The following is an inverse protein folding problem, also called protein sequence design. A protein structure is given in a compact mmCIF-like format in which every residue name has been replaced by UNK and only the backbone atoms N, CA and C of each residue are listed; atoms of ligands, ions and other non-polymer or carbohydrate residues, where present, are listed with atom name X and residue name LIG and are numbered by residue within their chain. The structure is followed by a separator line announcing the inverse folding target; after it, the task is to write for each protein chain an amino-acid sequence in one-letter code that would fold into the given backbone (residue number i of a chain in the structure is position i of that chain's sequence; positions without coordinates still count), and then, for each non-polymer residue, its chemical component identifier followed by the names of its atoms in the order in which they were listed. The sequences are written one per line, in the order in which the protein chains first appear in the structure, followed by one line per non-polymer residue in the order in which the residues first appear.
data_IF_735457395557
#
_entry.id   IF_735457395557
#
_cell.length_a   1.000
_cell.length_b   1.000
_cell.length_c   1.000
_cell.angle_alpha   90.00
_cell.angle_beta   90.00
_cell.angle_gamma   90.00
#
_symmetry.space_group_name_H-M   'P 1'
#
loop_
_entity.id
_entity.type
_entity.pdbx_description
1 polymer ?
#
# COMPACT_ATOMS: atom_id res chain seq x y z
N UNK A 1 27.73 -63.03 33.56
CA UNK A 1 29.04 -61.85 32.82
C UNK A 1 28.81 -60.80 33.52
N UNK A 2 29.97 -60.21 34.16
CA UNK A 2 29.52 -59.22 35.12
C UNK A 2 30.12 -57.85 33.85
N UNK A 3 29.16 -56.96 33.93
CA UNK A 3 29.03 -55.72 33.61
C UNK A 3 30.42 -55.03 34.84
N UNK A 4 31.04 -54.30 34.25
CA UNK A 4 32.22 -53.26 35.52
C UNK A 4 31.40 -52.19 36.07
N UNK A 5 30.89 -52.31 37.11
CA UNK A 5 30.54 -51.17 37.67
C UNK A 5 31.43 -49.99 37.31
N UNK A 6 31.35 -49.11 36.19
CA UNK A 6 31.97 -47.95 36.01
C UNK A 6 32.28 -47.02 37.56
N UNK A 7 33.05 -46.85 37.90
CA UNK A 7 33.47 -46.11 39.39
C UNK A 7 32.32 -44.34 38.91
N UNK A 8 31.68 -44.61 39.82
CA UNK A 8 30.90 -42.72 40.13
C UNK A 8 31.49 -41.65 39.60
N UNK A 9 32.92 -41.82 40.01
CA UNK A 9 33.96 -40.58 39.92
C UNK A 9 34.57 -40.92 38.53
N UNK A 10 34.47 -41.91 37.56
CA UNK A 10 34.63 -41.73 36.06
C UNK A 10 34.26 -40.97 35.27
N UNK A 11 32.23 -40.83 35.58
CA UNK A 11 31.47 -40.61 34.91
C UNK A 11 31.40 -39.08 35.25
N UNK A 12 31.66 -38.77 36.85
CA UNK A 12 32.25 -37.53 37.39
C UNK A 12 32.95 -36.61 36.49
N UNK A 13 33.99 -37.27 36.22
CA UNK A 13 35.55 -36.64 35.58
C UNK A 13 34.91 -36.19 34.30
N UNK A 14 34.53 -37.21 33.46
CA UNK A 14 33.90 -37.35 32.50
C UNK A 14 33.08 -36.06 31.74
N UNK A 15 32.29 -35.74 32.84
CA UNK A 15 31.15 -34.59 32.87
C UNK A 15 31.94 -33.40 32.97
N UNK A 16 32.80 -33.43 34.36
CA UNK A 16 33.81 -32.15 34.44
C UNK A 16 34.82 -31.81 32.78
N UNK A 17 35.22 -32.97 32.48
CA UNK A 17 35.78 -32.62 30.80
C UNK A 17 35.01 -32.26 29.77
N UNK A 18 33.71 -32.36 29.90
CA UNK A 18 32.79 -32.39 29.26
C UNK A 18 32.64 -30.70 29.09
N UNK A 19 32.21 -30.18 30.24
CA UNK A 19 31.79 -28.94 30.86
C UNK A 19 33.15 -27.85 30.66
N UNK A 20 34.11 -28.31 30.79
CA UNK A 20 35.35 -28.15 30.60
C UNK A 20 35.71 -27.48 28.78
N UNK A 21 35.33 -28.32 28.12
CA UNK A 21 34.99 -28.41 26.84
C UNK A 21 33.83 -27.43 26.42
N UNK A 22 32.59 -27.71 26.62
CA UNK A 22 31.47 -26.62 26.45
C UNK A 22 31.76 -25.00 26.85
N UNK A 23 32.52 -25.15 27.76
CA UNK A 23 32.87 -23.84 28.25
C UNK A 23 33.70 -23.08 27.28
N UNK A 24 35.02 -24.23 27.04
CA UNK A 24 35.65 -23.65 25.61
C UNK A 24 35.41 -23.35 24.31
N UNK A 25 34.17 -24.17 24.01
CA UNK A 25 33.74 -23.54 22.84
C UNK A 25 32.46 -22.78 23.13
N UNK A 26 32.05 -22.62 24.30
CA UNK A 26 31.02 -21.02 24.51
C UNK A 26 31.94 -19.84 24.47
N UNK A 27 33.14 -20.08 24.87
CA UNK A 27 34.06 -18.96 25.10
C UNK A 27 34.61 -18.31 23.62
N UNK A 28 35.10 -19.72 22.76
CA UNK A 28 35.61 -19.53 21.60
C UNK A 28 34.68 -19.60 20.27
N UNK A 29 33.79 -19.78 20.72
CA UNK A 29 32.61 -19.82 19.67
C UNK A 29 32.63 -19.08 18.41
N UNK A 30 33.35 -17.80 18.55
CA UNK A 30 33.27 -17.07 17.50
C UNK A 30 34.82 -17.31 16.77
N UNK A 31 35.41 -16.98 17.21
CA UNK A 31 36.98 -17.67 16.58
C UNK A 31 37.11 -19.49 16.12
N UNK A 32 36.34 -19.82 16.68
CA UNK A 32 36.21 -21.44 15.68
C UNK A 32 35.06 -21.69 14.44
N UNK A 33 34.19 -20.33 14.77
CA UNK A 33 33.19 -20.09 13.63
C UNK A 33 34.17 -19.52 12.62
N UNK A 34 35.24 -18.32 12.73
CA UNK A 34 35.80 -17.54 12.05
C UNK A 34 37.10 -18.45 10.82
N UNK A 35 37.48 -19.15 12.14
CA UNK A 35 38.67 -20.16 11.67
C UNK A 35 37.77 -21.17 10.67
N UNK A 36 36.99 -21.70 11.01
CA UNK A 36 36.04 -22.86 10.19
C UNK A 36 35.43 -22.24 8.78
N UNK A 37 35.01 -21.14 9.23
CA UNK A 37 34.92 -19.90 7.58
C UNK A 37 35.98 -20.03 6.91
N UNK A 38 37.20 -19.15 7.19
CA UNK A 38 38.51 -19.02 6.26
C UNK A 38 38.99 -20.19 5.96
N UNK A 39 39.14 -21.35 6.78
CA UNK A 39 39.10 -22.97 6.18
C UNK A 39 37.91 -23.34 5.07
N UNK A 40 37.15 -23.14 4.99
CA UNK A 40 36.15 -23.29 3.85
C UNK A 40 36.48 -22.41 2.74
N UNK A 41 36.75 -21.27 3.10
CA UNK A 41 37.16 -20.15 2.12
C UNK A 41 38.34 -20.48 1.27
N UNK A 42 39.33 -21.30 1.95
CA UNK A 42 40.60 -21.58 1.46
C UNK A 42 40.45 -22.70 0.63
N UNK A 43 39.47 -23.45 1.35
CA UNK A 43 39.63 -25.06 0.72
C UNK A 43 38.32 -24.81 -0.33
N UNK A 44 37.65 -23.94 -0.84
CA UNK A 44 36.51 -23.81 -1.47
C UNK A 44 36.21 -24.56 -3.16
N UNK A 45 37.30 -24.55 -3.80
CA UNK A 45 38.09 -25.54 -4.82
C UNK A 45 38.64 -26.82 -4.71
N UNK A 46 39.04 -27.07 -3.47
CA UNK A 46 39.35 -28.23 -3.37
C UNK A 46 38.26 -28.95 -2.74
N UNK A 47 37.04 -28.53 -1.71
CA UNK A 47 35.96 -29.29 -1.64
C UNK A 47 34.92 -29.31 -2.89
N UNK A 48 35.25 -28.48 -3.73
CA UNK A 48 33.83 -28.20 -5.09
C UNK A 48 34.67 -29.60 -5.79
N UNK A 49 35.75 -29.57 -5.90
CA UNK A 49 36.25 -30.82 -7.11
C UNK A 49 36.21 -31.75 -6.42
N UNK A 50 36.49 -31.65 -4.87
CA UNK A 50 36.05 -33.49 -3.91
C UNK A 50 34.49 -33.95 -4.37
N UNK A 51 33.86 -32.69 -4.11
CA UNK A 51 32.41 -33.28 -4.12
C UNK A 51 32.06 -33.32 -5.67
N UNK A 52 32.33 -32.69 -7.16
CA UNK A 52 31.84 -32.95 -8.20
C UNK A 52 32.92 -34.66 -8.39
N UNK A 53 33.86 -35.04 -8.10
CA UNK A 53 34.43 -35.99 -8.07
C UNK A 53 33.44 -37.30 -8.01
N UNK A 54 32.95 -37.13 -6.36
CA UNK A 54 32.09 -37.83 -5.82
C UNK A 54 30.96 -37.98 -6.24
N UNK A 55 30.09 -36.97 -6.46
CA UNK A 55 28.72 -37.31 -7.41
C UNK A 55 29.10 -37.37 -9.05
N UNK A 56 30.48 -37.44 -9.11
CA UNK A 56 30.37 -38.23 -10.76
C UNK A 56 30.43 -39.75 -10.55
N UNK A 57 30.89 -40.08 -9.48
CA UNK A 57 31.46 -41.78 -9.33
C UNK A 57 30.13 -42.80 -8.61
N UNK A 58 29.40 -41.26 -7.37
CA UNK A 58 27.97 -42.20 -6.92
C UNK A 58 26.70 -41.44 -7.46
N UNK A 59 26.69 -41.08 -8.39
CA UNK A 59 25.68 -40.19 -9.15
C UNK A 59 24.57 -41.08 -9.32
N UNK A 60 24.64 -42.66 -9.55
CA UNK A 60 23.24 -43.98 -9.67
C UNK A 60 22.74 -43.90 -8.32
N UNK A 61 23.99 -44.14 -7.57
CA UNK A 61 23.65 -44.45 -5.84
C UNK A 61 22.84 -43.13 -5.04
N UNK A 62 23.78 -42.08 -5.45
CA UNK A 62 22.43 -41.10 -4.41
C UNK A 62 21.74 -40.72 -5.38
N UNK A 63 21.33 -40.72 -6.49
CA UNK A 63 19.98 -40.54 -7.06
C UNK A 63 18.94 -41.65 -6.78
N UNK A 64 19.33 -42.89 -6.87
CA UNK A 64 18.66 -44.04 -6.12
C UNK A 64 18.09 -44.12 -4.76
N UNK A 65 18.88 -43.72 -4.03
CA UNK A 65 18.79 -42.99 -2.77
C UNK A 65 17.67 -42.20 -2.41
N UNK A 66 18.02 -41.15 -3.48
CA UNK A 66 16.57 -40.37 -3.62
C UNK A 66 15.39 -40.22 -3.94
N UNK A 67 15.37 -41.08 -5.05
CA UNK A 67 14.34 -42.24 -5.81
C UNK A 67 13.25 -42.69 -4.74
N UNK A 68 14.35 -43.50 -3.77
CA UNK A 68 13.85 -44.56 -2.42
C UNK A 68 13.09 -43.20 -1.44
N UNK A 69 13.72 -42.51 -1.15
CA UNK A 69 13.25 -41.34 -0.22
C UNK A 69 12.46 -40.70 -0.18
N UNK A 70 12.49 -40.52 -1.85
CA UNK A 70 10.84 -39.61 -2.18
C UNK A 70 9.82 -40.18 -2.47
N UNK A 71 10.11 -42.08 -2.90
CA UNK A 71 9.16 -42.81 -2.54
C UNK A 71 8.02 -42.88 -1.19
N UNK A 72 9.57 -43.32 -0.35
CA UNK A 72 9.13 -43.70 1.01
C UNK A 72 8.02 -42.52 1.90
N UNK A 73 8.74 -41.11 1.62
CA UNK A 73 8.07 -39.92 1.74
C UNK A 73 6.51 -39.95 1.70
N UNK A 74 6.83 -39.73 0.19
CA UNK A 74 5.20 -39.71 -1.09
C UNK A 74 3.96 -41.06 0.05
N UNK A 75 4.76 -42.02 -0.20
CA UNK A 75 4.04 -43.21 0.43
C UNK A 75 3.29 -43.04 1.80
N UNK A 76 4.15 -41.99 2.98
CA UNK A 76 3.83 -41.93 4.33
C UNK A 76 2.71 -40.23 4.11
N UNK A 77 3.15 -39.95 3.16
CA UNK A 77 2.06 -38.37 2.87
C UNK A 77 0.70 -39.08 2.33
N UNK A 78 1.00 -40.02 1.74
CA UNK A 78 -0.24 -40.58 1.07
C UNK A 78 -0.85 -41.49 2.27
N UNK A 79 -0.38 -42.16 2.76
CA UNK A 79 -1.16 -42.94 4.31
C UNK A 79 -1.65 -42.19 5.22
N UNK A 80 -1.01 -40.40 5.43
CA UNK A 80 -1.16 -39.73 6.67
C UNK A 80 -2.81 -39.27 5.67
N UNK A 81 -2.60 -38.65 4.75
CA UNK A 81 -4.00 -37.93 3.86
C UNK A 81 -4.76 -39.14 4.26
N UNK A 82 -4.85 -40.60 3.59
CA UNK A 82 -5.85 -41.48 3.73
C UNK A 82 -6.07 -41.43 4.99
N UNK A 83 -5.62 -42.02 6.28
CA UNK A 83 -5.96 -41.78 8.00
C UNK A 83 -6.75 -40.67 7.94
N UNK A 84 -6.54 -39.11 7.52
CA UNK A 84 -7.22 -38.20 8.06
C UNK A 84 -8.57 -38.27 7.00
N UNK A 85 -8.50 -39.00 5.94
CA UNK A 85 -9.63 -38.77 5.25
C UNK A 85 -10.44 -39.48 5.84
N UNK A 86 -9.99 -40.88 6.45
CA UNK A 86 -11.19 -41.81 6.93
C UNK A 86 -11.56 -41.56 7.89
N UNK A 87 -10.59 -40.98 9.21
CA UNK A 87 -11.05 -40.52 10.35
C UNK A 87 -12.08 -39.36 9.74
N UNK A 88 -12.08 -38.41 8.96
CA UNK A 88 -12.99 -36.97 8.52
C UNK A 88 -14.49 -38.05 8.13
N UNK A 89 -14.40 -39.23 6.93
CA UNK A 89 -15.45 -40.08 6.88
C UNK A 89 -16.21 -40.94 8.16
N UNK A 90 -15.19 -41.39 9.43
CA UNK A 90 -16.12 -41.92 10.16
C UNK A 90 -16.66 -41.04 11.54
N UNK A 91 -15.86 -39.80 11.40
CA UNK A 91 -16.18 -38.42 12.28
C UNK A 91 -17.77 -38.22 11.66
N UNK A 92 -17.87 -37.92 10.20
CA UNK A 92 -19.18 -37.40 9.70
C UNK A 92 -20.48 -38.57 9.84
N UNK A 93 -19.54 -39.71 9.59
CA UNK A 93 -21.00 -40.82 9.92
C UNK A 93 -21.41 -41.01 11.42
N UNK A 94 -20.43 -40.65 12.01
CA UNK A 94 -20.83 -40.61 13.29
C UNK A 94 -22.29 -39.76 13.98
N UNK A 95 -21.47 -38.30 13.93
CA UNK A 95 -21.90 -37.39 13.30
C UNK A 95 -23.56 -36.84 13.16
N UNK A 96 -23.46 -38.09 11.88
CA UNK A 96 -24.74 -37.70 10.99
C UNK A 96 -25.38 -39.42 11.98
N UNK A 97 -25.24 -40.04 12.52
CA UNK A 97 -26.09 -40.92 13.11
C UNK A 97 -26.61 -40.35 14.36
N UNK A 98 -25.41 -39.54 15.01
CA UNK A 98 -26.09 -38.88 16.32
C UNK A 98 -26.63 -37.09 16.62
N UNK A 99 -27.40 -36.86 14.78
CA UNK A 99 -27.31 -35.73 14.82
C UNK A 99 -28.61 -34.93 15.38
N UNK A 100 -29.60 -35.72 16.05
CA UNK A 100 -30.54 -35.99 16.52
C UNK A 100 -30.49 -35.44 18.06
N UNK A 101 -29.37 -36.21 18.39
CA UNK A 101 -29.15 -36.27 20.26
C UNK A 101 -28.07 -35.15 20.17
N UNK A 102 -27.16 -34.48 19.04
CA UNK A 102 -26.42 -33.66 19.58
C UNK A 102 -27.08 -32.40 19.44
N UNK A 103 -28.22 -32.63 18.49
CA UNK A 103 -29.19 -31.04 18.28
C UNK A 103 -29.96 -30.74 19.78
N UNK A 104 -30.42 -31.89 20.20
CA UNK A 104 -31.28 -31.74 21.70
C UNK A 104 -30.34 -31.56 22.83
N UNK A 105 -29.05 -32.12 22.79
CA UNK A 105 -28.17 -31.57 24.04
C UNK A 105 -28.15 -30.37 23.69
N UNK A 106 -27.81 -29.50 22.01
CA UNK A 106 -27.89 -28.25 22.22
C UNK A 106 -28.60 -27.61 22.80
N UNK A 107 -30.17 -28.18 22.43
CA UNK A 107 -30.91 -27.60 22.78
C UNK A 107 -31.20 -26.94 24.01
N UNK A 108 -30.73 -28.14 24.99
CA UNK A 108 -30.92 -28.41 26.32
C UNK A 108 -30.01 -27.57 27.17
N UNK A 109 -28.39 -27.92 26.46
CA UNK A 109 -27.64 -26.23 27.16
C UNK A 109 -28.28 -25.08 26.67
N UNK A 110 -28.55 -24.78 25.68
CA UNK A 110 -29.09 -23.31 25.25
C UNK A 110 -30.16 -22.96 26.35
N UNK A 111 -30.96 -23.87 26.92
CA UNK A 111 -31.83 -23.67 27.52
C UNK A 111 -31.58 -23.32 29.01
N UNK A 112 -31.18 -24.41 29.54
CA UNK A 112 -30.21 -24.17 30.99
C UNK A 112 -29.19 -22.72 30.51
N UNK A 113 -28.58 -22.64 29.85
CA UNK A 113 -27.65 -21.02 29.97
C UNK A 113 -28.39 -20.01 29.65
N UNK A 114 -29.77 -19.79 29.15
CA UNK A 114 -30.78 -18.63 29.39
C UNK A 114 -31.62 -18.97 30.58
N UNK A 115 -31.81 -19.88 31.21
CA UNK A 115 -32.23 -19.90 32.52
C UNK A 115 -31.67 -19.71 33.64
N UNK A 116 -29.72 -20.32 33.74
CA UNK A 116 -28.86 -19.38 34.34
C UNK A 116 -28.51 -18.19 34.64
N UNK A 117 -28.18 -17.57 33.26
CA UNK A 117 -28.25 -16.05 32.98
C UNK A 117 -28.93 -15.96 31.83
N UNK A 118 -30.16 -15.02 32.02
CA UNK A 118 -30.66 -14.91 31.03
C UNK A 118 -30.10 -13.33 30.01
N UNK A 119 -29.59 -12.68 30.85
CA UNK A 119 -28.72 -11.78 30.51
C UNK A 119 -27.79 -11.61 29.91
N UNK A 120 -26.70 -12.29 30.32
CA UNK A 120 -25.26 -12.79 30.00
C UNK A 120 -25.68 -13.66 28.88
N UNK A 121 -26.77 -14.66 28.61
CA UNK A 121 -26.82 -15.38 27.23
C UNK A 121 -27.17 -14.73 26.38
N UNK A 122 -27.94 -13.43 26.87
CA UNK A 122 -28.18 -12.48 25.41
C UNK A 122 -27.16 -11.90 25.15
N UNK A 123 -26.27 -11.40 25.76
CA UNK A 123 -25.20 -10.28 25.60
C UNK A 123 -23.65 -11.03 24.88
N UNK A 124 -23.64 -12.51 25.39
CA UNK A 124 -22.94 -13.15 24.71
C UNK A 124 -23.38 -13.61 23.20
N UNK A 125 -24.38 -13.61 22.90
CA UNK A 125 -25.11 -14.17 21.79
C UNK A 125 -24.74 -12.13 20.41
N UNK A 126 -25.26 -11.52 21.51
CA UNK A 126 -25.33 -10.30 20.47
C UNK A 126 -23.57 -9.90 20.47
N UNK A 127 -22.80 -10.26 21.22
CA UNK A 127 -21.07 -10.05 20.65
C UNK A 127 -21.06 -10.90 19.63
N UNK A 128 -20.87 -11.77 19.66
CA UNK A 128 -21.24 -12.64 18.95
C UNK A 128 -21.45 -12.72 16.98
N UNK A 129 -23.02 -12.31 17.12
CA UNK A 129 -23.75 -11.90 16.29
C UNK A 129 -22.90 -10.19 15.14
N UNK A 130 -22.88 -9.64 16.56
CA UNK A 130 -21.68 -8.32 15.93
C UNK A 130 -20.22 -8.71 15.37
N UNK A 131 -19.23 -9.47 15.82
CA UNK A 131 -18.73 -10.33 15.46
C UNK A 131 -18.76 -10.91 13.56
N UNK A 132 -19.36 -11.44 13.83
CA UNK A 132 -20.04 -12.12 12.46
C UNK A 132 -20.18 -11.01 11.89
N UNK A 133 -21.22 -10.19 11.72
CA UNK A 133 -21.46 -8.88 11.22
C UNK A 133 -20.59 -8.07 10.76
N UNK A 134 -19.54 -7.91 11.47
CA UNK A 134 -18.44 -7.24 11.39
C UNK A 134 -17.29 -7.88 9.95
N UNK A 135 -17.66 -9.36 10.15
CA UNK A 135 -16.97 -10.11 9.10
C UNK A 135 -17.19 -10.54 8.04
N UNK A 136 -18.76 -10.40 7.64
CA UNK A 136 -19.43 -11.02 6.80
C UNK A 136 -20.28 -10.38 6.05
N UNK A 137 -20.55 -9.05 6.86
CA UNK A 137 -21.42 -8.07 6.32
C UNK A 137 -21.35 -7.68 4.82
N UNK A 138 -20.22 -7.87 4.37
CA UNK A 138 -19.81 -7.23 2.47
C UNK A 138 -20.43 -8.72 2.02
N UNK A 139 -20.02 -9.84 2.51
CA UNK A 139 -20.40 -10.92 1.50
C UNK A 139 -22.14 -11.38 1.36
N UNK A 140 -22.20 -10.80 2.53
CA UNK A 140 -23.58 -10.82 2.94
C UNK A 140 -24.63 -10.25 2.01
N UNK A 141 -24.22 -8.81 1.80
CA UNK A 141 -25.03 -7.74 1.45
C UNK A 141 -24.26 -7.85 -0.41
N UNK A 142 -23.47 -8.29 -0.39
CA UNK A 142 -22.78 -8.93 -2.07
C UNK A 142 -23.65 -9.75 -2.62
N UNK A 143 -24.59 -11.10 -1.99
CA UNK A 143 -25.44 -12.56 -1.83
C UNK A 143 -26.83 -11.77 -1.95
N UNK A 144 -26.91 -10.82 -1.42
CA UNK A 144 -28.20 -9.94 -1.88
C UNK A 144 -28.46 -9.22 -2.95
N UNK A 145 -27.10 -8.47 -3.18
CA UNK A 145 -27.20 -7.40 -4.37
C UNK A 145 -27.35 -8.56 -6.12
N UNK A 146 -27.03 -9.40 -5.59
CA UNK A 146 -26.58 -10.67 -6.48
C UNK A 146 -28.04 -11.04 -7.12
N UNK A 147 -28.81 -11.40 -5.71
CA UNK A 147 -30.24 -12.03 -5.64
C UNK A 147 -31.34 -10.41 -5.94
N UNK A 148 -30.69 -9.21 -5.45
CA UNK A 148 -32.06 -8.39 -6.41
C UNK A 148 -31.66 -7.69 -7.69
N UNK A 149 -30.22 -8.18 -8.17
CA UNK A 149 -29.94 -8.29 -9.48
C UNK A 149 -30.97 -8.92 -10.51
N UNK A 150 -30.31 -10.59 -10.51
CA UNK A 150 -31.23 -11.99 -10.69
C UNK A 150 -32.42 -11.55 -11.11
N UNK A 151 -33.36 -11.13 -9.75
CA UNK A 151 -34.61 -11.58 -9.35
C UNK A 151 -35.02 -10.04 -8.78
N UNK A 152 -35.32 -9.22 -9.11
CA UNK A 152 -35.79 -7.52 -8.79
C UNK A 152 -37.88 -8.02 -8.34
N UNK A 153 -37.96 -8.43 -9.49
CA UNK A 153 -39.40 -8.72 -9.50
C UNK A 153 -40.51 -9.20 -8.50
N UNK A 154 -40.04 -10.26 -7.33
CA UNK A 154 -40.47 -10.66 -6.03
C UNK A 154 -41.20 -9.07 -5.15
N UNK A 155 -39.55 -8.54 -5.04
CA UNK A 155 -39.86 -7.16 -4.03
C UNK A 155 -40.43 -6.07 -4.57
N UNK A 156 -40.35 -6.12 -6.49
CA UNK A 156 -41.08 -4.82 -6.84
C UNK A 156 -42.71 -5.78 -6.69
N UNK A 157 -43.01 -6.58 -6.89
CA UNK A 157 -44.49 -7.23 -6.79
C UNK A 157 -44.77 -6.51 -5.19
N UNK A 158 -44.25 -7.28 -4.47
CA UNK A 158 -44.48 -7.11 -2.76
C UNK A 158 -45.12 -5.37 -2.67
N UNK A 159 -44.13 -4.79 -2.93
CA UNK A 159 -43.81 -3.17 -3.10
C UNK A 159 -45.23 -2.64 -3.72
N UNK A 160 -45.89 -3.21 -4.82
CA UNK A 160 -46.73 -2.55 -5.34
C UNK A 160 -48.23 -3.20 -4.85
N UNK A 161 -47.85 -4.63 -4.52
CA UNK A 161 -49.17 -5.03 -3.74
C UNK A 161 -49.55 -3.71 -2.37
N UNK A 162 -48.46 -3.78 -1.44
CA UNK A 162 -48.31 -2.54 -0.17
C UNK A 162 -48.65 -1.69 -0.53
N UNK A 163 -48.28 -1.34 -1.93
CA UNK A 163 -48.67 0.55 -2.29
C UNK A 163 -50.40 0.38 -2.20
N UNK A 164 -50.86 -0.35 -3.06
CA UNK A 164 -52.05 -0.39 -3.52
C UNK A 164 -52.96 -0.99 -2.51
N UNK A 165 -52.70 -1.74 -1.42
CA UNK A 165 -53.38 -2.09 -0.15
C UNK A 165 -53.53 -0.41 0.71
N UNK A 166 -52.91 0.35 0.72
CA UNK A 166 -51.92 1.18 1.68
C UNK A 166 -52.36 2.31 0.78
N UNK A 167 -52.76 2.56 -0.13
CA UNK A 167 -52.85 3.63 -0.64
C UNK A 167 -53.16 5.20 -0.25
N UNK A 168 -54.64 5.21 0.48
CA UNK A 168 -55.20 5.80 1.03
C UNK A 168 -54.35 6.19 2.50
N UNK A 169 -54.24 5.39 3.42
CA UNK A 169 -53.20 5.44 4.42
C UNK A 169 -51.83 6.45 4.28
N UNK A 170 -51.21 5.99 3.14
CA UNK A 170 -50.28 6.59 2.71
C UNK A 170 -50.63 7.98 2.32
N UNK A 171 -51.36 8.28 1.81
CA UNK A 171 -52.03 9.32 1.55
C UNK A 171 -52.15 10.42 2.11
N UNK A 172 -52.80 10.17 3.62
CA UNK A 172 -53.04 10.50 4.83
C UNK A 172 -52.11 11.07 5.50
N UNK A 173 -51.02 10.20 5.33
CA UNK A 173 -49.56 10.12 6.27
C UNK A 173 -48.71 11.19 5.64
N UNK A 174 -48.96 11.12 4.51
CA UNK A 174 -47.85 12.12 3.68
C UNK A 174 -48.54 13.57 3.52
N UNK A 175 -50.19 13.57 3.53
CA UNK A 175 -51.07 14.87 4.03
C UNK A 175 -50.37 15.68 5.28
N UNK A 176 -50.39 14.82 6.50
CA UNK A 176 -50.42 15.11 7.89
C UNK A 176 -49.43 15.46 7.86
N UNK A 177 -48.47 14.68 7.24
CA UNK A 177 -46.94 15.09 7.64
C UNK A 177 -46.66 16.65 6.80
N UNK A 178 -46.68 16.56 5.85
CA UNK A 178 -47.10 17.69 5.17
C UNK A 178 -47.57 19.24 5.35
N UNK A 179 -48.69 19.14 6.29
CA UNK A 179 -49.25 19.91 7.08
C UNK A 179 -48.07 20.16 8.32
N UNK A 180 -48.20 19.31 9.33
CA UNK A 180 -47.16 19.82 10.57
C UNK A 180 -45.63 20.35 9.67
N UNK A 181 -45.33 20.15 8.73
CA UNK A 181 -43.44 20.35 8.42
C UNK A 181 -44.07 21.26 7.17
N UNK A 182 -44.64 22.05 7.13
CA UNK A 182 -44.77 22.59 5.74
C UNK A 182 -43.62 23.83 5.79
N UNK A 183 -43.87 24.58 6.51
CA UNK A 183 -42.22 25.34 7.13
C UNK A 183 -41.34 24.59 6.21
N UNK A 184 -40.75 23.63 6.57
CA UNK A 184 -39.46 23.11 6.33
C UNK A 184 -39.51 22.54 4.65
N UNK A 185 -40.64 21.82 4.47
CA UNK A 185 -40.19 21.60 3.07
C UNK A 185 -40.47 22.80 2.05
N UNK A 186 -40.97 23.92 2.22
CA UNK A 186 -40.97 24.89 1.56
C UNK A 186 -39.83 25.72 1.68
N UNK A 187 -38.55 25.92 3.21
CA UNK A 187 -37.49 26.02 3.00
C UNK A 187 -36.42 25.76 1.74
N UNK A 188 -37.35 24.16 2.00
CA UNK A 188 -35.78 23.00 1.14
C UNK A 188 -36.20 23.33 -0.23
N UNK A 189 -37.41 23.70 -0.23
CA UNK A 189 -37.67 23.83 -1.99
C UNK A 189 -36.98 25.18 -2.32
N UNK A 190 -37.28 26.25 -1.39
CA UNK A 190 -36.50 27.76 -1.49
C UNK A 190 -34.79 27.71 -1.67
N UNK A 191 -33.86 26.96 -0.92
CA UNK A 191 -32.64 26.40 -0.65
C UNK A 191 -32.42 26.18 -1.72
N UNK A 192 -33.37 24.44 -2.56
CA UNK A 192 -32.62 23.83 -3.76
C UNK A 192 -33.28 25.02 -5.01
N UNK A 193 -33.68 25.96 -5.18
CA UNK A 193 -34.07 26.82 -6.11
C UNK A 193 -32.90 27.55 -6.27
N UNK A 194 -32.50 28.54 -5.49
CA UNK A 194 -31.66 29.08 -4.90
C UNK A 194 -30.24 28.82 -5.76
N UNK A 195 -29.98 28.04 -4.92
CA UNK A 195 -28.67 27.11 -5.50
C UNK A 195 -28.83 26.42 -6.67
N UNK A 196 -30.06 26.14 -7.39
CA UNK A 196 -29.97 25.66 -9.12
C UNK A 196 -29.81 27.18 -9.71
N UNK A 197 -30.15 28.22 -9.13
CA UNK A 197 -30.15 29.90 -9.95
C UNK A 197 -28.35 30.21 -9.76
N UNK A 198 -28.13 29.88 -8.58
CA UNK A 198 -26.43 30.09 -8.26
C UNK A 198 -25.14 29.28 -9.58
N UNK A 199 -25.86 28.32 -9.55
CA UNK A 199 -25.63 27.00 -10.63
C UNK A 199 -25.51 27.63 -11.44
N UNK A 200 -26.41 27.59 -12.30
CA UNK A 200 -27.06 28.76 -13.63
C UNK A 200 -26.08 29.73 -13.52
N UNK A 201 -26.09 30.66 -12.94
CA UNK A 201 -25.43 31.64 -13.11
C UNK A 201 -24.01 31.58 -12.82
N UNK A 202 -23.48 30.45 -12.77
CA UNK A 202 -21.33 30.09 -12.36
C UNK A 202 -21.64 29.54 -14.01
N UNK A 203 -22.48 29.12 -14.95
CA UNK A 203 -22.80 28.82 -15.83
C UNK A 203 -22.43 26.94 -16.02
N UNK A 204 -23.08 26.34 -15.08
CA UNK A 204 -22.59 25.27 -15.11
C UNK A 204 -24.08 24.42 -15.87
N UNK A 205 -23.89 23.95 -16.60
CA UNK A 205 -25.16 23.06 -17.26
C UNK A 205 -26.33 22.74 -16.27
N UNK A 206 -27.65 22.64 -16.58
CA UNK A 206 -28.77 22.20 -16.29
C UNK A 206 -28.34 20.94 -15.38
N UNK A 207 -28.60 20.17 -14.76
CA UNK A 207 -28.15 19.34 -13.83
C UNK A 207 -29.08 17.61 -14.19
N UNK A 208 -29.86 17.94 -15.28
CA UNK A 208 -30.23 16.88 -16.30
C UNK A 208 -29.50 16.88 -17.43
N UNK A 209 -28.39 16.97 -17.43
CA UNK A 209 -27.68 16.16 -18.93
C UNK A 209 -28.46 14.38 -19.15
N UNK A 210 -29.09 14.75 -20.30
CA UNK A 210 -30.10 13.11 -20.43
C UNK A 210 -29.71 12.29 -19.89
N UNK A 211 -30.63 11.96 -18.97
CA UNK A 211 -30.64 10.19 -18.39
C UNK A 211 -30.50 9.66 -18.98
N UNK A 212 -28.92 8.62 -19.38
CA UNK A 212 -29.03 7.19 -20.14
C UNK A 212 -29.60 6.65 -19.77
N UNK A 213 -30.52 6.13 -20.53
CA UNK A 213 -31.66 5.04 -20.09
C UNK A 213 -31.19 3.94 -19.64
N UNK A 214 -30.97 2.98 -18.38
CA UNK A 214 -30.75 2.04 -17.65
C UNK A 214 -30.55 0.78 -18.70
N UNK A 215 -30.99 0.63 -19.94
CA UNK A 215 -30.58 -0.60 -20.88
C UNK A 215 -29.25 0.24 -21.45
N UNK A 216 -28.98 1.36 -21.90
CA UNK A 216 -28.33 1.85 -22.60
C UNK A 216 -26.97 2.31 -21.68
N UNK A 217 -27.26 2.15 -20.32
CA UNK A 217 -25.93 2.41 -19.28
C UNK A 217 -25.55 0.90 -19.43
N UNK A 218 -26.34 -0.07 -19.28
CA UNK A 218 -25.52 -1.66 -19.48
C UNK A 218 -25.13 -1.81 -20.61
N UNK A 219 -26.06 -1.47 -21.49
CA UNK A 219 -24.79 -1.62 -23.19
C UNK A 219 -23.69 -1.18 -23.24
N UNK A 220 -23.06 0.64 -22.61
CA UNK A 220 -22.09 0.96 -22.52
C UNK A 220 -21.09 0.30 -21.46
N UNK A 221 -22.02 -0.41 -20.09
CA UNK A 221 -20.70 -0.81 -19.69
C UNK A 221 -20.09 -2.27 -20.09
N UNK A 222 -20.96 -3.23 -21.06
CA UNK A 222 -21.11 -4.34 -21.52
C UNK A 222 -19.63 -3.87 -22.69
N UNK A 223 -20.08 -3.09 -23.06
CA UNK A 223 -19.08 -2.96 -24.40
C UNK A 223 -17.90 -2.25 -23.61
N UNK A 224 -17.99 -1.62 -22.59
CA UNK A 224 -16.44 -1.07 -21.83
C UNK A 224 -16.05 -2.59 -21.31
N UNK A 225 -16.57 -3.17 -21.00
CA UNK A 225 -15.95 -4.31 -20.75
C UNK A 225 -15.45 -5.29 -21.44
N UNK A 226 -15.98 -5.46 -22.71
CA UNK A 226 -15.35 -6.34 -24.11
C UNK A 226 -14.24 -5.56 -24.38
N UNK A 227 -14.40 -3.74 -24.82
CA UNK A 227 -13.29 -3.19 -24.88
C UNK A 227 -12.21 -3.34 -23.94
N UNK A 228 -12.16 -3.19 -22.59
CA UNK A 228 -10.67 -3.39 -21.61
C UNK A 228 -10.62 -4.52 -21.54
N UNK A 229 -11.20 -5.68 -21.83
CA UNK A 229 -10.80 -7.06 -21.89
C UNK A 229 -10.66 -8.07 -22.79
N UNK A 230 -10.33 -7.12 -24.05
CA UNK A 230 -10.24 -7.99 -25.48
C UNK A 230 -8.68 -8.04 -25.29
N UNK A 231 -7.94 -8.63 -25.60
CA UNK A 231 -6.44 -8.61 -25.96
C UNK A 231 -6.10 -8.29 -27.04
N UNK A 232 -5.53 -7.00 -27.27
CA UNK A 232 -5.06 -6.17 -28.68
C UNK A 232 -3.88 -6.31 -29.37
N UNK A 233 -3.23 -6.32 -30.59
CA UNK A 233 -2.41 -7.16 -31.15
C UNK A 233 -1.47 -6.25 -30.91
N UNK A 234 -0.10 -5.93 -31.32
CA UNK A 234 0.86 -4.50 -30.91
C UNK A 234 0.70 -3.64 -32.13
N UNK A 235 -0.09 -4.19 -33.22
CA UNK A 235 -0.33 -3.24 -34.38
C UNK A 235 -1.67 -2.11 -34.19
N UNK A 236 -2.57 -2.91 -33.36
CA UNK A 236 -3.98 -2.02 -32.34
C UNK A 236 -3.55 -0.99 -31.69
N UNK A 237 -2.81 -1.50 -30.54
CA UNK A 237 -2.21 -0.79 -29.74
C UNK A 237 -1.19 0.20 -30.58
N UNK A 238 -0.23 -0.11 -31.53
CA UNK A 238 0.51 1.03 -32.30
C UNK A 238 -0.59 2.02 -33.02
N UNK A 239 -2.07 1.53 -33.50
CA UNK A 239 -3.18 2.55 -33.84
C UNK A 239 -3.86 3.17 -32.92
N UNK A 240 -3.77 2.92 -31.71
CA UNK A 240 -4.51 3.56 -30.57
C UNK A 240 -3.80 4.50 -29.99
N UNK A 241 -2.37 4.30 -29.72
CA UNK A 241 -1.36 5.55 -29.81
C UNK A 241 -1.41 6.15 -30.74
N UNK A 242 -1.18 6.31 -32.02
CA UNK A 242 -1.26 7.16 -32.99
C UNK A 242 -2.40 7.71 -33.22
N UNK A 243 -2.88 9.00 -32.33
CA UNK A 243 -3.71 9.92 -32.25
C UNK A 243 -4.76 9.96 -33.80
N UNK A 244 -6.03 9.78 -33.60
CA UNK A 244 -6.51 10.36 -34.72
C UNK A 244 -6.00 11.82 -34.71
N UNK A 245 -6.05 12.15 -36.06
CA UNK A 245 -5.78 13.79 -36.63
C UNK A 245 -6.50 14.70 -36.28
N UNK A 246 -7.18 15.12 -34.68
CA UNK A 246 -7.99 16.07 -34.02
C UNK A 246 -7.44 17.34 -34.82
N UNK A 247 -8.33 18.22 -34.85
CA UNK A 247 -8.16 19.45 -35.38
C UNK A 247 -7.10 20.02 -34.09
N UNK A 248 -6.25 20.91 -34.60
CA UNK A 248 -4.68 21.12 -33.64
C UNK A 248 -5.16 22.34 -32.18
N UNK A 249 -6.49 22.87 -32.73
CA UNK A 249 -7.06 23.68 -31.34
C UNK A 249 -7.46 22.55 -29.90
N UNK A 250 -7.46 21.64 -30.42
CA UNK A 250 -7.72 20.91 -28.86
C UNK A 250 -6.52 19.76 -28.22
N UNK A 251 -5.37 20.41 -29.26
CA UNK A 251 -4.04 19.31 -28.76
C UNK A 251 -3.32 20.36 -28.00
N UNK A 252 -3.67 20.96 -27.01
CA UNK A 252 -3.07 21.91 -25.75
C UNK A 252 -2.68 20.66 -24.76
N UNK A 253 -1.13 20.54 -24.93
CA UNK A 253 -0.21 19.46 -24.26
C UNK A 253 -0.58 19.70 -22.93
N UNK A 254 -1.26 18.71 -22.32
CA UNK A 254 -1.73 19.27 -20.56
C UNK A 254 -0.31 19.71 -20.06
N UNK A 255 -0.59 20.71 -19.54
CA UNK A 255 1.02 21.19 -18.94
C UNK A 255 1.40 20.15 -17.98
N UNK A 256 2.67 20.50 -18.03
CA UNK A 256 3.49 19.17 -17.18
C UNK A 256 3.72 19.31 -15.72
N UNK A 257 3.37 20.70 -15.14
CA UNK A 257 3.33 20.77 -13.93
C UNK A 257 1.67 20.08 -13.41
N UNK A 258 0.60 20.01 -14.27
CA UNK A 258 -0.68 19.22 -14.13
C UNK A 258 -0.11 18.16 -14.22
N UNK A 259 0.73 17.10 -14.35
CA UNK A 259 1.16 15.60 -14.81
C UNK A 259 1.73 15.26 -13.91
N UNK A 260 2.53 16.52 -13.32
CA UNK A 260 3.69 16.21 -12.17
C UNK A 260 2.68 16.46 -10.59
N UNK A 261 1.66 17.32 -10.61
CA UNK A 261 0.59 17.33 -9.55
C UNK A 261 0.34 15.97 -9.38
N UNK A 262 -0.18 14.87 -10.56
CA UNK A 262 -1.37 13.99 -10.41
C UNK A 262 -0.20 13.06 -10.68
N UNK A 263 1.21 12.64 -10.72
CA UNK A 263 2.45 12.12 -10.26
C UNK A 263 2.46 12.36 -8.53
N UNK A 264 2.42 13.38 -8.01
CA UNK A 264 2.63 13.36 -6.17
C UNK A 264 1.51 12.87 -6.37
N UNK A 265 0.23 13.42 -6.47
CA UNK A 265 -1.33 12.83 -5.55
C UNK A 265 -1.53 11.60 -5.93
N UNK A 266 -1.47 10.97 -7.14
CA UNK A 266 -1.32 9.30 -6.97
C UNK A 266 -0.39 8.49 -6.22
N UNK A 267 1.12 8.97 -5.97
CA UNK A 267 1.91 8.38 -5.22
C UNK A 267 1.53 8.35 -3.67
N UNK A 268 0.89 9.82 -3.21
CA UNK A 268 0.31 9.98 -2.05
C UNK A 268 -0.90 8.88 -2.00
N UNK A 269 -1.94 8.88 -2.38
CA UNK A 269 -3.01 8.15 -2.27
C UNK A 269 -2.60 6.27 -2.52
N UNK A 270 -2.08 5.86 -3.50
CA UNK A 270 -0.95 4.42 -2.96
C UNK A 270 -0.19 3.96 -1.53
N UNK A 271 0.05 5.17 -1.28
CA UNK A 271 0.85 5.30 0.05
C UNK A 271 0.14 5.20 1.31
N UNK A 272 -0.90 6.05 1.03
CA UNK A 272 -2.53 5.62 1.57
C UNK A 272 -3.05 4.41 2.16
N UNK A 273 -3.27 3.89 0.62
CA UNK A 273 -4.09 2.61 0.72
C UNK A 273 -3.03 1.23 1.11
N UNK A 274 -1.72 1.97 0.67
CA UNK A 274 -0.76 0.32 1.22
C UNK A 274 -0.99 0.44 3.02
N UNK A 275 -1.11 1.49 3.65
CA UNK A 275 -1.20 1.54 4.76
C UNK A 275 -2.58 1.55 5.16
N UNK A 276 -3.64 1.48 4.93
CA UNK A 276 -4.59 1.09 4.95
C UNK A 276 -5.16 -0.32 4.75
N UNK A 277 -4.46 -0.79 4.03
CA UNK A 277 -3.91 -2.32 4.02
C UNK A 277 -3.23 -3.15 5.00
N UNK A 278 -2.26 -2.81 5.38
CA UNK A 278 -1.16 -3.51 5.67
C UNK A 278 -1.45 -3.35 7.53
N UNK A 279 -2.35 -4.22 8.24
CA UNK A 279 -2.13 -3.95 9.71
C UNK A 279 -1.11 -4.38 10.56
N UNK A 280 0.24 -4.52 10.04
CA UNK A 280 1.34 -5.08 10.66
C UNK A 280 2.65 -3.26 11.17
N UNK A 281 2.46 -3.50 12.41
CA UNK A 281 3.19 -2.20 13.30
C UNK A 281 4.65 -1.73 12.78
N UNK A 282 5.17 -2.76 12.56
CA UNK A 282 6.87 -2.46 12.08
C UNK A 282 6.66 -2.06 10.59
N UNK A 283 5.97 -2.22 9.77
CA UNK A 283 5.42 -1.08 8.63
C UNK A 283 5.35 0.02 8.65
N UNK A 284 4.73 0.48 9.48
CA UNK A 284 4.40 2.05 10.19
C UNK A 284 5.79 2.63 10.44
N UNK A 285 6.87 2.29 11.08
CA UNK A 285 7.98 2.93 12.02
C UNK A 285 9.13 3.07 10.34
N UNK A 286 8.98 1.66 9.24
CA UNK A 286 10.26 2.14 8.26
C UNK A 286 9.36 2.87 7.40
N UNK A 287 8.26 3.35 7.61
CA UNK A 287 7.14 4.39 6.45
C UNK A 287 7.43 5.90 6.90
N UNK A 288 7.17 5.54 8.71
CA UNK A 288 7.37 7.37 8.76
C UNK A 288 8.99 7.77 8.98
N UNK A 289 9.91 7.02 8.51
CA UNK A 289 11.22 6.87 8.15
C UNK A 289 11.40 7.55 6.80
N UNK A 290 10.88 6.46 6.15
CA UNK A 290 10.61 7.00 4.63
C UNK A 290 9.97 8.63 4.29
N UNK A 291 8.86 8.83 4.94
CA UNK A 291 8.38 10.30 4.90
C UNK A 291 9.07 11.41 5.68
N UNK A 292 9.57 10.87 6.36
CA UNK A 292 10.77 11.91 7.06
C UNK A 292 12.35 12.20 5.79
N UNK A 293 12.28 11.58 5.09
CA UNK A 293 13.51 11.52 4.23
C UNK A 293 13.14 12.58 2.72
N UNK A 294 11.48 11.79 2.27
CA UNK A 294 10.93 12.49 1.13
C UNK A 294 10.84 13.97 1.78
N UNK A 295 10.30 14.58 3.15
CA UNK A 295 10.00 15.68 3.51
C UNK A 295 11.24 16.40 3.89
N UNK A 296 12.23 15.91 4.05
CA UNK A 296 14.37 15.98 3.78
C UNK A 296 14.12 16.54 2.28
N UNK A 297 14.32 15.98 1.48
CA UNK A 297 14.62 15.79 -0.22
C UNK A 297 13.60 17.04 -0.59
N UNK A 298 12.12 16.88 -0.22
CA UNK A 298 12.07 18.35 -0.80
C UNK A 298 12.04 19.75 -0.27
N UNK A 299 12.36 19.73 0.94
CA UNK A 299 12.85 20.84 1.89
C UNK A 299 14.54 20.97 1.62
N UNK A 300 15.02 20.24 0.47
CA UNK A 300 16.93 20.28 -0.05
C UNK A 300 16.21 21.18 -1.36
N UNK A 301 15.59 20.77 -2.16
CA UNK A 301 14.83 21.22 -3.72
C UNK A 301 14.37 22.61 -3.41
N UNK A 302 13.93 22.82 -2.56
CA UNK A 302 13.21 24.16 -1.82
C UNK A 302 14.49 24.94 -1.90
N UNK A 303 15.22 24.73 -0.98
CA UNK A 303 16.33 25.16 -0.77
C UNK A 303 17.01 25.69 -1.77
N UNK A 304 17.64 24.87 -2.50
CA UNK A 304 18.41 25.00 -4.02
C UNK A 304 17.29 25.87 -4.86
N UNK A 305 16.24 25.91 -5.16
CA UNK A 305 15.36 26.59 -5.69
C UNK A 305 15.16 28.38 -5.34
N UNK A 306 15.33 28.33 -3.92
CA UNK A 306 15.11 29.81 -3.26
C UNK A 306 17.10 30.07 -3.45
N UNK A 307 17.94 29.30 -3.54
CA UNK A 307 19.35 29.77 -3.95
C UNK A 307 19.38 30.30 -5.15
N UNK A 308 18.79 29.45 -5.92
CA UNK A 308 18.85 29.82 -7.28
C UNK A 308 18.41 31.06 -7.78
N UNK A 309 16.76 31.69 -7.11
CA UNK A 309 16.57 33.24 -7.29
C UNK A 309 17.51 33.85 -6.82
N UNK A 310 18.22 33.49 -5.83
CA UNK A 310 18.93 34.40 -4.91
C UNK A 310 20.13 34.75 -5.77
N UNK A 311 20.59 34.23 -6.31
CA UNK A 311 21.74 34.26 -7.27
C UNK A 311 21.45 34.31 -8.37
N UNK A 312 20.30 34.88 -9.34
CA UNK A 312 20.18 34.92 -10.42
C UNK A 312 19.28 36.75 -10.26
N UNK A 313 18.90 36.97 -9.04
CA UNK A 313 18.91 38.45 -8.54
C UNK A 313 20.09 38.75 -8.30
N UNK A 314 21.29 38.14 -7.60
CA UNK A 314 22.60 38.99 -7.28
C UNK A 314 23.22 38.99 -8.60
N UNK A 315 23.54 38.01 -9.54
CA UNK A 315 23.79 38.16 -10.72
C UNK A 315 23.08 39.17 -11.76
N UNK A 316 21.52 39.19 -11.57
CA UNK A 316 21.16 40.79 -12.58
C UNK A 316 21.71 42.20 -11.44
N UNK A 317 21.78 42.07 -10.13
CA UNK A 317 22.54 43.30 -9.86
C UNK A 317 24.32 43.56 -10.61
N UNK A 318 24.90 42.93 -10.46
CA UNK A 318 26.09 42.62 -10.85
C UNK A 318 25.88 42.98 -12.49
N UNK A 319 24.94 42.52 -13.00
CA UNK A 319 25.02 43.18 -14.70
C UNK A 319 24.83 45.01 -14.48
N UNK A 320 23.85 45.05 -13.80
CA UNK A 320 23.62 46.62 -13.40
C UNK A 320 24.32 47.25 -12.71
N UNK A 321 25.18 46.89 -12.10
CA UNK A 321 26.50 47.40 -11.83
C UNK A 321 27.74 47.88 -12.79
N UNK A 322 27.74 46.48 -13.32
CA UNK A 322 28.82 46.75 -14.35
C UNK A 322 28.40 47.69 -15.39
N UNK A 323 27.08 47.30 -16.11
CA UNK A 323 26.50 48.75 -17.10
C UNK A 323 26.83 50.07 -17.09
N UNK A 324 26.50 50.36 -15.66
CA UNK A 324 26.43 51.75 -14.78
C UNK A 324 28.02 52.01 -14.54
N UNK A 325 28.85 51.23 -14.60
CA UNK A 325 30.76 51.32 -14.92
C UNK A 325 31.13 51.38 -16.03
N UNK A 326 30.67 50.62 -17.17
CA UNK A 326 30.91 50.41 -18.51
C UNK A 326 30.35 51.84 -19.29
N UNK A 327 29.32 52.37 -18.71
CA UNK A 327 28.60 53.74 -19.19
C UNK A 327 29.09 54.88 -18.54
N UNK A 328 30.06 54.79 -17.43
CA UNK A 328 30.46 56.24 -16.79
C UNK A 328 31.39 55.82 -17.90
N UNK A 329 31.52 56.94 -19.17
CA UNK A 329 32.22 58.10 -20.02
C UNK A 329 33.04 58.32 -18.77
N UNK A 330 34.36 58.03 -18.52
CA UNK A 330 35.01 58.66 -17.80
C UNK A 330 34.98 60.14 -18.43
N UNK A 331 34.95 61.27 -17.59
CA UNK A 331 34.69 62.98 -18.34
C UNK A 331 36.28 62.77 -18.89
N UNK A 332 36.07 62.98 -20.57
CA UNK A 332 37.48 63.30 -21.24
C UNK A 332 37.71 64.75 -20.25
N UNK A 333 38.51 64.33 -19.40
CA UNK A 333 39.69 65.35 -18.69
C UNK A 333 40.21 66.53 -20.12
N UNK A 334 40.16 67.67 -20.37
CA UNK A 334 40.53 68.06 -21.50
C UNK A 334 41.83 68.21 -20.45
N UNK A 335 42.83 67.92 -21.40
CA UNK A 335 44.06 67.99 -20.84
C UNK A 335 44.44 69.39 -21.29
N UNK A 336 43.62 70.50 -20.12
CA UNK A 336 44.41 71.57 -20.10
C UNK A 336 45.92 71.99 -19.72
N UNK A 337 46.58 71.53 -21.10
CA UNK A 337 48.28 71.58 -20.46
C UNK A 337 48.35 73.43 -20.22
N UNK A 338 47.98 74.04 -19.47
CA UNK A 338 48.58 75.18 -19.06
C UNK A 338 50.07 74.95 -18.15
N UNK A 339 51.24 75.31 -18.33
CA UNK A 339 51.89 74.80 -17.28
C UNK A 339 51.84 76.33 -16.22
N UNK A 340 51.96 76.00 -15.22
CA UNK A 340 51.39 76.94 -13.92
C UNK A 340 53.36 76.88 -13.35
N UNK A 341 54.22 77.61 -13.72
CA UNK A 341 55.47 77.47 -13.30
C UNK A 341 55.75 77.72 -11.53
N UNK A 342 55.31 77.41 -10.82
CA UNK A 342 55.77 77.73 -9.45
C UNK A 342 54.93 76.86 -8.37
N UNK A 343 54.72 75.79 -8.71
CA UNK A 343 54.55 74.58 -7.74
C UNK A 343 55.51 73.86 -7.99
N UNK A 344 56.07 73.75 -6.38
CA UNK A 344 57.24 73.02 -5.65
C UNK A 344 56.72 71.45 -5.65
N UNK A 345 57.76 70.06 -6.19
CA UNK A 345 57.08 68.93 -6.45
C UNK A 345 57.95 68.07 -4.89
N UNK A 346 56.90 67.74 -4.30
CA UNK A 346 56.90 67.03 -3.10
C UNK A 346 56.94 65.22 -3.36
N UNK A 347 58.67 65.64 -3.12
CA UNK A 347 59.15 64.15 -2.73
C UNK A 347 58.64 62.48 -2.66
N UNK A 348 58.92 61.74 -3.52
CA UNK A 348 58.61 60.23 -2.85
C UNK A 348 58.91 59.93 -1.49
N UNK A 349 57.94 58.62 -1.46
CA UNK A 349 57.92 57.80 -0.53
C UNK A 349 57.44 56.59 -0.72
N UNK A 350 58.14 55.21 -0.81
CA UNK A 350 58.42 54.05 -1.22
C UNK A 350 57.98 53.39 0.37
N UNK A 351 56.80 53.09 0.69
CA UNK A 351 57.02 51.95 1.86
C UNK A 351 55.71 51.45 2.23
N UNK A 352 54.89 50.13 1.55
CA UNK A 352 55.06 48.81 2.42
C UNK A 352 54.55 48.20 2.28
N UNK A 353 55.00 46.75 1.50
CA UNK A 353 55.41 45.68 2.04
C UNK A 353 54.43 44.94 3.03
N UNK A 354 53.77 43.69 2.51
CA UNK A 354 53.67 42.67 3.57
C UNK A 354 52.54 41.65 3.66
N UNK A 355 51.93 40.62 3.37
CA UNK A 355 50.67 39.85 3.87
C UNK A 355 50.51 38.60 3.60
N UNK A 356 51.06 37.82 3.30
CA UNK A 356 50.27 36.69 3.12
C UNK A 356 49.64 36.14 4.26
N UNK A 357 48.74 34.78 4.33
CA UNK A 357 48.81 33.53 4.84
C UNK A 357 47.50 33.08 4.07
N UNK A 358 47.76 32.10 3.64
CA UNK A 358 47.22 30.90 3.81
C UNK A 358 45.64 30.41 3.67
#
# INVERSE_FOLDING_TARGET
MNAPAESGEERAEAERKNEVRRRYRERNADRIREGKRAWRERNQDHIRAYRAAYDAEHREEVLAQKREYSRRDSAQKAAERRRKESKKASSKKYYEAHKAEHREYTRQWRARKRAEDPEGYQAMRATAQRRWWKTHKDEYNAKLRAQHRENPEPKRAQARAYYAAHAEELKAKKRAYYAANRAKVLAGNRAWKEREKRRLAAGLPPRRLRTTPAAERHANTAAADAFFTRQRTPEEIAALRRKPRAPVEMLRATPPELVAAFGRDSKRIRIEHALAADGSYASRQLLAEARRQLAAQERATQREQRDAVENARLDAIGKQVNDRLRHRDPPRRRHHLDPDPAAPHPMLNPNTTMGMNR
#
